data_IF_249823655410
#
_entry.id   IF_249823655410
#
_cell.length_a   1.000
_cell.length_b   1.000
_cell.length_c   1.000
_cell.angle_alpha   90.00
_cell.angle_beta   90.00
_cell.angle_gamma   90.00
#
_symmetry.space_group_name_H-M   'P 1'
#
loop_
_entity.id
_entity.type
_entity.pdbx_description
1 polymer ?
#
# COMPACT_ATOMS: atom_id res chain seq x y z
N UNK A 1 -0.59 -8.60 6.49
CA UNK A 1 -1.83 -8.86 5.72
C UNK A 1 -1.94 -10.55 5.33
N UNK A 2 -2.61 -10.92 5.26
CA UNK A 2 -3.07 -12.06 4.47
C UNK A 2 -2.13 -12.02 3.55
N UNK A 3 -2.03 -13.13 2.45
CA UNK A 3 -1.47 -13.44 1.35
C UNK A 3 -2.57 -13.21 0.46
N UNK A 4 -2.86 -12.13 -0.38
CA UNK A 4 -3.75 -11.95 -1.77
C UNK A 4 -3.24 -11.38 -3.11
N UNK A 5 -3.97 -11.80 -3.98
CA UNK A 5 -3.22 -11.63 -5.26
C UNK A 5 -4.03 -9.66 -5.56
N UNK A 6 -4.40 -9.54 -4.79
CA UNK A 6 -5.12 -7.84 -4.85
C UNK A 6 -4.17 -6.76 -4.42
N UNK A 7 -3.58 -7.39 -3.65
CA UNK A 7 -1.82 -7.16 -2.71
C UNK A 7 -0.65 -6.97 -4.01
N UNK A 8 -0.66 -5.41 -4.31
CA UNK A 8 1.05 -5.62 -5.07
C UNK A 8 2.31 -5.74 -4.15
N UNK A 9 2.08 -4.99 -2.86
CA UNK A 9 3.38 -4.73 -1.88
C UNK A 9 2.73 -4.43 -0.38
N UNK A 10 3.09 -4.84 0.38
CA UNK A 10 2.85 -4.38 1.69
C UNK A 10 4.14 -4.23 2.60
N UNK A 11 4.25 -3.18 3.30
CA UNK A 11 5.29 -3.13 4.36
C UNK A 11 4.09 -3.75 5.96
N UNK A 12 5.78 -3.81 7.30
CA UNK A 12 5.14 -4.92 7.98
C UNK A 12 4.58 -3.39 8.78
N UNK A 13 3.39 -3.74 10.17
CA UNK A 13 2.94 -2.68 10.91
C UNK A 13 3.95 -2.74 11.90
N UNK A 14 4.11 -1.13 11.71
CA UNK A 14 5.29 -0.69 12.71
C UNK A 14 3.97 0.11 14.04
N UNK A 15 5.38 -0.08 15.31
CA UNK A 15 4.38 0.94 16.30
C UNK A 15 5.27 2.10 16.17
N UNK A 16 4.64 3.40 16.92
CA UNK A 16 5.07 4.91 17.09
C UNK A 16 6.63 5.04 17.15
N UNK A 17 7.11 5.95 16.24
CA UNK A 17 8.92 5.94 16.21
C UNK A 17 9.30 4.27 15.32
N UNK A 18 8.63 4.07 14.85
CA UNK A 18 9.03 2.28 14.25
C UNK A 18 9.11 3.40 13.00
N UNK A 19 10.18 2.87 11.65
CA UNK A 19 10.19 2.59 10.46
C UNK A 19 10.45 1.51 9.59
N UNK A 20 9.38 1.38 8.47
CA UNK A 20 9.60 0.00 7.57
C UNK A 20 9.84 0.54 5.81
N UNK A 21 10.65 0.45 5.21
CA UNK A 21 10.28 0.92 4.00
C UNK A 21 10.31 -0.60 2.87
N UNK A 22 9.46 -0.55 2.05
CA UNK A 22 9.20 -1.56 1.05
C UNK A 22 9.80 -0.82 -0.64
N UNK A 23 10.69 -1.73 -1.59
CA UNK A 23 10.66 -1.66 -2.80
C UNK A 23 9.88 -1.99 -3.39
N UNK A 24 9.21 -2.01 -4.82
CA UNK A 24 8.60 -2.58 -5.47
C UNK A 24 8.83 -2.29 -6.77
N UNK A 25 8.02 -3.13 -7.66
CA UNK A 25 7.87 -2.51 -9.26
C UNK A 25 7.08 -2.10 -9.54
N UNK A 26 6.57 -0.82 -10.20
CA UNK A 26 5.44 -0.36 -10.53
C UNK A 26 4.74 -1.08 -11.39
N UNK A 27 3.42 -1.43 -11.57
CA UNK A 27 2.10 -2.68 -12.21
C UNK A 27 2.88 -1.32 -13.96
N UNK A 28 3.09 -2.58 -14.94
CA UNK A 28 2.92 -2.14 -16.42
C UNK A 28 1.83 -0.97 -17.05
N UNK A 29 0.47 -1.69 -16.49
CA UNK A 29 -0.72 -1.17 -16.79
C UNK A 29 -0.85 0.13 -16.32
N UNK A 30 -1.24 1.47 -17.18
CA UNK A 30 -1.72 2.74 -16.45
C UNK A 30 -2.92 2.28 -15.92
N UNK A 31 -2.84 2.87 -14.68
CA UNK A 31 -4.23 2.88 -13.75
C UNK A 31 -3.63 4.05 -12.33
N UNK A 32 -5.11 3.67 -11.98
CA UNK A 32 -5.02 4.33 -9.97
C UNK A 32 -4.99 2.83 -9.37
N UNK A 33 -3.89 3.07 -8.30
CA UNK A 33 -3.81 1.90 -7.85
C UNK A 33 -3.70 2.48 -6.24
N UNK A 34 -4.65 2.01 -5.74
CA UNK A 34 -5.10 2.52 -4.23
C UNK A 34 -3.62 1.66 -3.06
N UNK A 35 -3.33 2.50 -1.72
CA UNK A 35 -2.20 2.37 -0.86
C UNK A 35 -3.11 2.36 -0.15
N UNK A 36 -3.43 1.68 1.06
CA UNK A 36 -4.24 1.86 2.25
C UNK A 36 -3.13 1.45 3.40
N UNK A 37 -3.40 1.91 4.66
CA UNK A 37 -3.41 1.46 5.95
C UNK A 37 -4.18 0.18 6.35
N UNK A 38 -4.17 -0.40 6.46
CA UNK A 38 -4.82 -1.99 6.79
C UNK A 38 -5.08 -1.91 8.22
N UNK A 39 -4.56 -1.39 9.14
CA UNK A 39 -5.09 -1.31 10.37
C UNK A 39 -6.46 -0.75 10.68
N UNK A 40 -7.02 -2.08 11.56
CA UNK A 40 -8.64 -2.27 11.60
C UNK A 40 -8.95 -0.07 12.17
N UNK A 41 -10.04 0.31 11.02
CA UNK A 41 -10.70 1.43 10.98
C UNK A 41 -9.73 2.78 10.05
N UNK A 42 -8.25 2.82 9.96
CA UNK A 42 -7.64 3.62 9.83
C UNK A 42 -7.50 3.68 8.33
N UNK A 43 -7.51 3.03 7.17
CA UNK A 43 -7.92 3.40 5.72
C UNK A 43 -8.99 4.15 5.70
N UNK A 44 -10.06 4.71 6.40
CA UNK A 44 -10.97 5.38 6.11
C UNK A 44 -10.36 7.04 6.06
N UNK A 45 -9.48 7.30 6.46
CA UNK A 45 -8.41 8.49 6.31
C UNK A 45 -7.61 8.22 6.15
N UNK A 46 -6.76 6.94 6.10
CA UNK A 46 -5.13 6.95 5.91
C UNK A 46 -5.01 5.65 4.31
N UNK A 47 -5.49 6.65 3.17
CA UNK A 47 -5.56 6.05 2.22
C UNK A 47 -4.95 7.10 1.02
N UNK A 48 -4.60 7.00 0.03
CA UNK A 48 -4.29 7.38 -1.37
C UNK A 48 -3.97 6.91 -2.61
N UNK A 49 -3.83 7.42 -3.72
CA UNK A 49 -3.89 6.72 -5.11
C UNK A 49 -2.67 6.74 -5.80
N UNK A 50 -1.56 5.85 -6.26
CA UNK A 50 -0.63 5.87 -6.97
C UNK A 50 -0.94 5.73 -8.08
N UNK A 51 -0.51 6.60 -8.91
CA UNK A 51 -1.39 6.89 -10.62
C UNK A 51 -0.28 6.18 -11.36
N UNK A 52 0.01 5.11 -11.61
CA UNK A 52 0.91 4.87 -13.32
C UNK A 52 0.28 5.32 -14.39
N UNK A 53 1.39 5.98 -14.89
CA UNK A 53 0.48 7.02 -16.07
C UNK A 53 1.96 6.15 -17.20
N UNK A 54 1.50 6.43 -18.31
CA UNK A 54 2.67 6.25 -19.32
C UNK A 54 3.58 7.37 -19.54
#
# INVERSE_FOLDING_TARGET
>A
VPESEDIIASTKLVNPGGVDKIEFVAPSEPGDYPYICTFPGHWRLMQGIIKVKK
#
